data_IF_115033671844
#
_entry.id   IF_115033671844
#
_cell.length_a   1.000
_cell.length_b   1.000
_cell.length_c   1.000
_cell.angle_alpha   90.00
_cell.angle_beta   90.00
_cell.angle_gamma   90.00
#
_symmetry.space_group_name_H-M   'P 1'
#
loop_
_entity.id
_entity.type
_entity.pdbx_description
1 polymer ?
#
# COMPACT_ATOMS: atom_id res chain seq x y z
N UNK A 1 41.96 -4.67 6.05
CA UNK A 1 41.53 -3.65 6.66
C UNK A 1 39.94 -4.47 5.89
N UNK A 2 39.04 -4.74 6.94
CA UNK A 2 38.21 -5.48 6.62
C UNK A 2 37.10 -4.54 6.47
N UNK A 3 36.04 -3.96 5.55
CA UNK A 3 34.86 -3.87 5.35
C UNK A 3 33.78 -4.06 6.36
N UNK A 4 33.24 -3.66 7.20
CA UNK A 4 32.36 -4.04 8.37
C UNK A 4 31.46 -4.79 7.66
N UNK A 5 30.26 -6.13 7.89
CA UNK A 5 29.50 -6.52 7.11
C UNK A 5 28.06 -5.88 7.23
N UNK A 6 28.09 -4.36 7.67
CA UNK A 6 26.92 -3.93 7.45
C UNK A 6 27.04 -2.89 6.23
N UNK A 7 28.72 -2.16 5.90
CA UNK A 7 28.69 -1.44 4.77
C UNK A 7 28.84 -2.21 3.32
N UNK A 8 29.15 -3.61 3.50
CA UNK A 8 28.93 -5.13 2.45
C UNK A 8 27.63 -4.54 2.10
N UNK A 9 27.14 -4.88 3.35
CA UNK A 9 25.45 -5.20 2.91
C UNK A 9 24.60 -3.96 2.16
N UNK A 10 25.13 -2.97 3.38
CA UNK A 10 24.69 -1.63 2.73
C UNK A 10 25.22 -1.14 0.88
N UNK A 11 26.59 -2.13 0.72
CA UNK A 11 26.89 -1.73 -0.71
C UNK A 11 26.34 -2.61 -1.57
N UNK A 12 25.56 -3.76 -1.32
CA UNK A 12 25.38 -5.07 -1.94
C UNK A 12 23.64 -4.56 -2.28
N UNK A 13 23.05 -3.77 -1.34
CA UNK A 13 21.60 -3.50 -1.65
C UNK A 13 21.76 -1.73 -2.47
N UNK A 14 22.27 -1.21 -2.39
CA UNK A 14 22.96 0.26 -3.24
C UNK A 14 23.26 -0.44 -4.68
N UNK A 15 23.90 -1.98 -4.88
CA UNK A 15 24.43 -2.39 -6.23
C UNK A 15 23.04 -2.71 -6.65
N UNK A 16 22.27 -3.52 -5.93
CA UNK A 16 20.70 -3.86 -6.46
C UNK A 16 19.81 -3.02 -6.42
N UNK A 17 19.92 -2.14 -6.76
CA UNK A 17 19.17 -0.69 -6.72
C UNK A 17 19.11 0.03 -7.57
N UNK A 18 18.25 -0.23 -8.88
CA UNK A 18 18.06 0.42 -10.31
C UNK A 18 18.14 2.15 -10.05
N UNK A 19 19.30 2.81 -9.77
CA UNK A 19 19.67 3.74 -9.41
C UNK A 19 19.47 5.30 -10.61
N UNK A 20 19.98 4.43 -11.98
CA UNK A 20 19.91 5.00 -13.15
C UNK A 20 18.16 5.12 -13.47
N UNK A 21 17.30 4.46 -13.25
CA UNK A 21 15.59 4.51 -13.30
C UNK A 21 15.16 5.14 -12.43
N UNK A 22 15.80 5.31 -10.83
CA UNK A 22 15.13 6.22 -9.89
C UNK A 22 15.32 7.46 -10.47
N UNK A 23 16.21 7.96 -10.95
CA UNK A 23 17.09 9.09 -10.94
C UNK A 23 15.80 9.98 -12.06
N UNK A 24 15.62 9.25 -12.76
CA UNK A 24 14.41 9.83 -14.07
C UNK A 24 13.10 9.89 -13.39
N UNK A 25 12.43 8.55 -12.72
CA UNK A 25 11.45 9.03 -12.30
C UNK A 25 11.20 9.97 -11.40
N UNK A 26 11.87 10.10 -10.36
CA UNK A 26 11.93 10.97 -9.75
C UNK A 26 11.77 12.42 -9.71
N UNK A 27 12.96 12.95 -11.02
CA UNK A 27 12.72 14.05 -11.83
C UNK A 27 12.22 14.14 -12.54
N UNK A 28 11.24 13.17 -13.28
CA UNK A 28 9.94 13.86 -13.35
C UNK A 28 8.72 14.19 -12.55
N UNK A 29 8.84 13.10 -11.25
CA UNK A 29 8.05 13.23 -10.68
C UNK A 29 8.09 14.88 -9.24
N UNK A 30 9.02 15.31 -9.21
CA UNK A 30 9.67 16.38 -8.45
C UNK A 30 8.88 17.21 -7.79
N UNK A 31 8.63 18.29 -9.49
CA UNK A 31 7.67 19.26 -9.53
C UNK A 31 6.63 19.16 -9.00
N UNK A 32 5.81 18.07 -8.61
CA UNK A 32 4.33 17.54 -8.16
C UNK A 32 4.58 17.68 -6.85
N UNK A 33 5.70 17.77 -6.15
CA UNK A 33 6.18 17.43 -4.61
C UNK A 33 6.38 18.84 -4.08
N UNK A 34 6.94 19.77 -4.83
CA UNK A 34 6.57 21.23 -4.83
C UNK A 34 5.91 21.84 -3.95
N UNK A 35 4.26 21.71 -4.07
CA UNK A 35 3.25 22.17 -3.33
C UNK A 35 3.75 21.70 -1.89
N UNK A 36 3.67 20.12 -1.68
CA UNK A 36 3.99 19.75 -0.43
C UNK A 36 5.24 20.30 0.35
N UNK A 37 6.26 20.79 -0.42
CA UNK A 37 7.65 21.66 0.29
C UNK A 37 7.09 22.93 0.75
N UNK A 38 6.58 23.39 -0.25
CA UNK A 38 5.70 24.68 0.09
C UNK A 38 4.69 24.71 1.53
N UNK A 39 4.03 23.90 1.38
CA UNK A 39 2.80 23.87 2.68
C UNK A 39 3.37 23.75 4.09
N UNK A 40 4.98 22.76 4.07
CA UNK A 40 5.67 22.52 4.66
C UNK A 40 6.35 23.37 5.56
N UNK A 41 7.22 23.97 4.62
CA UNK A 41 7.67 25.75 5.67
C UNK A 41 6.44 26.63 5.57
N UNK A 42 5.40 26.84 4.94
CA UNK A 42 4.41 27.56 5.23
C UNK A 42 3.96 27.63 6.89
N UNK A 43 3.71 25.72 6.90
CA UNK A 43 3.64 25.19 8.37
C UNK A 43 4.65 25.70 9.58
N UNK A 44 5.57 25.76 9.41
CA UNK A 44 6.73 25.86 10.29
C UNK A 44 7.10 27.02 10.20
N UNK A 45 6.94 28.38 9.53
CA UNK A 45 6.67 29.43 9.50
C UNK A 45 6.12 30.52 10.16
N UNK A 46 4.06 29.92 9.82
CA UNK A 46 3.28 30.69 10.53
C UNK A 46 3.15 30.40 12.21
N UNK A 47 3.66 29.05 12.56
CA UNK A 47 3.79 28.82 14.09
C UNK A 47 2.41 29.50 14.48
N UNK A 48 1.34 29.33 14.18
CA UNK A 48 -0.34 29.57 14.26
C UNK A 48 -0.49 28.88 15.82
N UNK A 49 -1.42 29.58 16.56
CA UNK A 49 -1.94 29.04 18.08
C UNK A 49 -2.40 28.32 17.87
N UNK A 50 -2.68 26.94 18.70
CA UNK A 50 -2.87 25.99 18.93
C UNK A 50 -4.43 25.86 18.87
N UNK A 51 -5.43 25.16 18.87
CA UNK A 51 -6.88 25.90 18.78
C UNK A 51 -7.42 26.76 18.01
N UNK A 52 -7.09 27.55 17.06
CA UNK A 52 -7.57 28.29 16.03
C UNK A 52 -7.83 27.76 14.62
N UNK A 53 -8.61 27.78 14.28
CA UNK A 53 -9.25 27.44 12.60
C UNK A 53 -8.09 27.43 11.94
N UNK A 54 -7.78 28.49 11.51
CA UNK A 54 -6.14 28.84 10.79
C UNK A 54 -4.88 27.99 10.68
N UNK A 55 -5.27 27.84 12.65
CA UNK A 55 -4.02 26.71 12.46
C UNK A 55 -4.39 24.77 11.93
N UNK A 56 -5.45 24.86 12.25
CA UNK A 56 -5.97 23.63 11.32
C UNK A 56 -5.89 23.46 9.86
N UNK A 57 -6.11 24.81 9.02
CA UNK A 57 -5.61 24.82 7.89
C UNK A 57 -4.41 24.67 7.71
N UNK A 58 -3.58 24.89 7.97
CA UNK A 58 -2.48 25.18 8.07
C UNK A 58 -1.68 23.76 8.15
N UNK A 59 -2.46 22.39 9.55
CA UNK A 59 -2.08 21.73 9.62
C UNK A 59 -1.87 20.76 8.58
N UNK A 60 -3.22 20.65 8.01
CA UNK A 60 -3.95 20.10 6.92
C UNK A 60 -3.62 20.31 5.84
N UNK A 61 -3.03 21.37 5.36
CA UNK A 61 -2.55 21.65 3.69
C UNK A 61 -0.89 20.83 3.17
N UNK A 62 -0.01 20.38 3.99
CA UNK A 62 0.99 19.50 3.31
C UNK A 62 0.36 18.26 3.17
N UNK A 63 -0.59 17.67 4.03
CA UNK A 63 -1.12 16.39 3.67
C UNK A 63 -2.12 16.06 2.41
N UNK A 64 -2.94 17.66 2.45
CA UNK A 64 -3.95 18.20 1.19
C UNK A 64 -3.21 17.78 0.07
N UNK A 65 -1.56 18.49 -0.08
CA UNK A 65 -0.64 18.62 -1.31
C UNK A 65 -0.49 16.71 -1.66
N UNK A 66 0.21 16.45 -0.77
CA UNK A 66 0.30 14.53 -1.14
C UNK A 66 -1.10 13.96 -1.42
N UNK A 67 -2.16 14.33 -0.82
CA UNK A 67 -3.12 13.32 -1.53
C UNK A 67 -3.52 13.86 -2.96
N UNK A 68 -3.13 15.25 -3.17
CA UNK A 68 -3.61 15.55 -4.38
C UNK A 68 -2.30 15.06 -5.66
N UNK A 69 -0.92 15.17 -4.77
CA UNK A 69 0.12 14.84 -5.69
C UNK A 69 -0.11 12.81 -6.28
N UNK A 70 -0.48 11.77 -5.12
CA UNK A 70 -1.28 10.97 -5.53
C UNK A 70 -2.40 10.03 -6.00
N UNK A 71 -3.16 11.40 -6.64
CA UNK A 71 -4.17 11.38 -7.18
C UNK A 71 -3.75 11.55 -8.92
N UNK A 72 -2.82 12.90 -9.21
CA UNK A 72 -2.04 12.57 -10.17
C UNK A 72 -1.45 11.55 -10.59
N UNK A 73 -1.19 10.68 -10.12
CA UNK A 73 0.07 10.09 -10.42
C UNK A 73 -1.30 8.74 -11.23
N UNK A 74 -2.63 8.92 -11.06
CA UNK A 74 -3.67 8.20 -11.77
C UNK A 74 -4.07 7.33 -10.80
N UNK A 75 -5.61 6.96 -10.87
CA UNK A 75 -6.40 6.50 -9.63
C UNK A 75 -7.10 5.73 -10.81
N UNK A 76 -7.11 6.47 -12.29
CA UNK A 76 -8.05 5.41 -13.42
C UNK A 76 -7.60 3.88 -13.98
N UNK A 77 -6.58 3.00 -13.90
CA UNK A 77 -5.93 1.91 -14.02
C UNK A 77 -6.76 0.68 -12.99
N UNK A 78 -7.49 -0.11 -13.02
CA UNK A 78 -8.01 -0.62 -12.01
C UNK A 78 -7.00 -1.76 -11.07
N UNK A 79 -5.92 -2.52 -11.06
CA UNK A 79 -5.40 -3.23 -10.34
C UNK A 79 -4.14 -2.37 -10.01
N UNK A 80 -3.51 -1.28 -10.30
CA UNK A 80 -2.28 -0.75 -10.27
C UNK A 80 -2.89 0.10 -8.72
N UNK A 81 -4.20 0.53 -9.06
CA UNK A 81 -4.48 1.39 -7.90
C UNK A 81 -5.71 1.13 -6.34
N UNK A 82 -5.34 -0.11 -6.46
CA UNK A 82 -5.85 -0.72 -4.86
C UNK A 82 -4.60 -0.07 -4.00
N UNK A 83 -3.21 -0.04 -4.59
CA UNK A 83 -2.42 0.64 -3.52
C UNK A 83 -2.69 2.04 -3.13
N UNK A 84 -2.73 2.64 -4.51
CA UNK A 84 -2.90 4.13 -4.88
C UNK A 84 -4.02 4.59 -3.82
N UNK A 85 -4.95 4.21 -3.97
CA UNK A 85 -6.58 4.53 -3.39
C UNK A 85 -6.47 4.11 -2.11
N UNK A 86 -5.50 3.38 -1.30
CA UNK A 86 -5.80 2.91 -0.08
C UNK A 86 -4.68 4.01 0.83
N UNK A 87 -3.68 4.05 -0.14
CA UNK A 87 -2.71 5.40 0.27
C UNK A 87 -3.53 6.70 0.54
N UNK A 88 -4.39 7.28 -0.39
CA UNK A 88 -4.88 8.26 -0.74
C UNK A 88 -6.56 8.30 0.96
N UNK A 89 -6.54 6.67 0.34
CA UNK A 89 -7.56 6.89 1.49
C UNK A 89 -7.51 6.87 3.33
N UNK A 90 -5.55 6.60 3.72
CA UNK A 90 -4.92 5.86 4.63
C UNK A 90 -4.86 8.08 5.05
N UNK A 91 -4.18 8.47 3.79
CA UNK A 91 -3.59 9.98 4.15
C UNK A 91 -4.95 10.90 4.28
N UNK A 92 -6.27 10.73 3.99
CA UNK A 92 -7.39 11.61 4.08
C UNK A 92 -8.12 11.32 5.94
N UNK A 93 -7.46 9.74 6.62
CA UNK A 93 -7.88 9.88 7.94
C UNK A 93 -6.69 10.33 8.76
N UNK A 94 -5.41 10.58 8.11
CA UNK A 94 -4.55 11.25 8.57
C UNK A 94 -4.61 12.57 8.87
N UNK A 95 -5.52 13.50 8.07
CA UNK A 95 -5.86 14.63 7.44
C UNK A 95 -7.22 15.18 8.27
N UNK A 96 -7.90 14.11 8.31
CA UNK A 96 -8.86 13.99 9.93
C UNK A 96 -8.64 14.38 11.30
N UNK A 97 -7.51 13.48 11.17
CA UNK A 97 -6.95 13.66 12.59
C UNK A 97 -6.04 14.69 12.69
N UNK A 98 -5.22 15.16 12.21
CA UNK A 98 -4.31 16.35 12.62
C UNK A 98 -5.67 17.22 12.73
N UNK A 99 -6.83 17.50 11.70
CA UNK A 99 -7.87 18.28 12.22
C UNK A 99 -8.30 18.22 13.75
N UNK A 100 -8.88 17.10 14.25
CA UNK A 100 -9.27 17.05 15.41
C UNK A 100 -7.93 17.45 16.69
N UNK A 101 -7.28 17.00 16.31
CA UNK A 101 -5.61 17.51 17.19
C UNK A 101 -5.67 18.47 17.20
N UNK A 102 -5.71 19.90 16.87
CA UNK A 102 -5.83 21.22 16.47
C UNK A 102 -6.69 21.45 18.01
N UNK A 103 -7.70 20.95 18.37
CA UNK A 103 -8.11 21.08 19.91
C UNK A 103 -8.11 20.01 20.69
N UNK A 104 -7.39 19.38 20.59
CA UNK A 104 -7.12 18.30 21.64
C UNK A 104 -6.72 19.18 23.20
N UNK A 105 -6.30 19.99 22.64
CA UNK A 105 -6.00 20.89 24.10
C UNK A 105 -6.97 21.34 25.43
N UNK A 106 -8.44 21.72 24.14
CA UNK A 106 -9.45 22.49 24.39
C UNK A 106 -10.56 21.42 24.81
N UNK A 107 -10.62 20.16 24.49
CA UNK A 107 -11.51 19.36 24.89
C UNK A 107 -10.74 17.42 24.69
N UNK A 108 -10.81 16.63 25.38
CA UNK A 108 -10.18 15.64 25.47
C UNK A 108 -11.18 14.70 24.48
N UNK A 109 -12.42 14.90 23.87
CA UNK A 109 -12.98 14.31 22.86
C UNK A 109 -12.44 14.30 21.94
N UNK A 110 -11.85 15.41 21.15
CA UNK A 110 -10.80 15.51 19.77
C UNK A 110 -9.72 14.69 20.03
N UNK A 111 -9.07 14.75 21.27
CA UNK A 111 -7.91 13.69 21.05
C UNK A 111 -8.50 12.05 21.39
N UNK A 112 -9.79 12.07 21.63
CA UNK A 112 -9.99 10.97 21.08
C UNK A 112 -10.59 10.29 19.53
N UNK A 113 -11.13 11.61 19.12
CA UNK A 113 -11.65 11.66 17.89
C UNK A 113 -10.24 11.41 16.37
N UNK A 114 -9.32 12.04 16.84
CA UNK A 114 -8.21 12.19 16.44
C UNK A 114 -7.73 10.39 16.77
N UNK A 115 -7.46 10.46 17.80
CA UNK A 115 -6.53 8.75 17.81
C UNK A 115 -7.53 7.81 16.93
N UNK A 116 -8.81 7.40 17.09
CA UNK A 116 -9.72 6.59 16.56
C UNK A 116 -9.03 7.06 14.13
N UNK A 117 -9.19 8.91 14.13
CA UNK A 117 -9.29 8.70 12.58
C UNK A 117 -8.01 7.77 12.23
N UNK A 118 -6.68 8.69 13.07
CA UNK A 118 -5.34 8.29 13.03
C UNK A 118 -5.51 6.25 12.56
N UNK A 119 -5.91 5.75 13.75
CA UNK A 119 -6.17 4.40 13.63
C UNK A 119 -6.58 3.84 12.25
N UNK A 120 -8.07 4.52 12.01
CA UNK A 120 -8.09 3.98 10.55
C UNK A 120 -7.43 4.12 9.39
N UNK A 121 -6.21 5.35 9.08
CA UNK A 121 -5.73 5.84 8.99
C UNK A 121 -4.29 4.34 8.97
N UNK A 122 -4.05 4.29 9.62
CA UNK A 122 -2.96 2.66 9.99
C UNK A 122 -3.09 1.70 9.53
N UNK A 123 -4.81 1.40 9.80
CA UNK A 123 -5.36 0.07 9.58
C UNK A 123 -5.47 0.39 8.02
N UNK A 124 -6.03 0.99 7.13
CA UNK A 124 -6.06 1.39 5.99
C UNK A 124 -4.44 0.97 5.09
N UNK A 125 -3.51 1.48 5.71
CA UNK A 125 -2.13 1.80 5.67
C UNK A 125 -1.25 0.11 5.43
N UNK A 126 -1.78 -0.58 6.89
CA UNK A 126 -1.86 -1.72 6.91
C UNK A 126 -2.03 -2.62 5.76
N UNK A 127 -3.40 -2.32 5.37
CA UNK A 127 -4.15 -2.76 4.21
C UNK A 127 -3.70 -3.12 2.73
N UNK A 128 -2.71 -1.60 1.99
CA UNK A 128 -1.91 -0.99 1.68
C UNK A 128 -0.92 -2.37 1.62
N UNK A 129 0.04 -2.27 2.39
CA UNK A 129 1.03 -2.76 2.75
C UNK A 129 0.71 -4.78 2.46
N UNK A 130 0.07 -4.99 2.99
CA UNK A 130 -0.40 -5.96 2.68
C UNK A 130 -0.23 -7.23 3.63
N UNK A 131 -0.77 -8.62 3.17
CA UNK A 131 0.01 -9.76 4.57
C UNK A 131 0.76 -10.38 3.64
N UNK A 132 1.57 -10.65 2.74
CA UNK A 132 2.28 -11.19 1.78
C UNK A 132 3.62 -10.39 1.33
N UNK A 133 4.83 -11.13 1.37
CA UNK A 133 4.91 -12.41 2.48
C UNK A 133 5.30 -12.09 4.37
N UNK A 134 4.92 -13.08 4.98
CA UNK A 134 4.64 -12.67 6.45
C UNK A 134 5.81 -11.99 6.78
N UNK A 135 6.68 -12.53 6.88
CA UNK A 135 8.21 -11.57 7.14
C UNK A 135 8.55 -11.60 8.88
N UNK A 136 8.74 -12.82 9.08
CA UNK A 136 8.94 -13.00 10.60
C UNK A 136 9.97 -12.31 11.13
N UNK A 137 11.09 -12.61 10.41
CA UNK A 137 12.08 -11.76 11.15
C UNK A 137 11.72 -10.16 11.39
N UNK A 138 11.15 -9.44 10.24
CA UNK A 138 10.80 -7.92 10.51
C UNK A 138 9.64 -8.35 11.55
N UNK A 139 8.89 -9.30 11.88
CA UNK A 139 7.76 -8.90 13.19
C UNK A 139 8.77 -9.05 14.00
N UNK A 140 9.89 -10.11 14.56
CA UNK A 140 10.61 -9.74 15.78
C UNK A 140 11.18 -8.90 16.28
N UNK A 141 12.20 -7.84 15.10
CA UNK A 141 12.48 -6.91 15.01
C UNK A 141 11.42 -5.69 15.16
N UNK A 142 10.55 -5.73 14.75
CA UNK A 142 9.30 -4.23 14.74
C UNK A 142 9.01 -4.63 16.30
N UNK A 143 8.40 -5.77 16.94
CA UNK A 143 7.93 -6.09 18.20
C UNK A 143 9.29 -6.18 19.44
N UNK A 144 10.23 -6.19 19.30
CA UNK A 144 11.49 -6.67 20.00
C UNK A 144 12.01 -4.99 20.43
N UNK A 145 11.62 -4.24 19.09
CA UNK A 145 11.69 -2.81 19.38
C UNK A 145 10.51 -1.89 20.04
N UNK A 146 9.74 -1.90 19.69
CA UNK A 146 8.45 -1.58 19.62
C UNK A 146 7.77 -1.85 20.87
N UNK A 147 7.96 -2.72 21.80
CA UNK A 147 7.35 -3.48 23.08
C UNK A 147 8.05 -2.77 24.12
N UNK A 148 9.38 -2.44 24.60
CA UNK A 148 10.25 -1.47 25.60
C UNK A 148 9.07 0.02 25.80
N UNK A 149 8.81 0.53 23.93
CA UNK A 149 7.96 1.81 24.01
C UNK A 149 7.04 1.82 24.53
N UNK A 150 5.87 0.42 24.42
CA UNK A 150 4.90 0.10 24.82
C UNK A 150 4.27 -0.04 26.39
N UNK A 151 5.75 0.05 26.90
CA UNK A 151 5.45 -0.46 28.41
C UNK A 151 6.20 0.54 29.23
N UNK A 152 7.00 1.32 28.60
CA UNK A 152 7.06 2.64 28.88
C UNK A 152 5.74 3.44 29.11
N UNK A 153 4.98 3.24 28.06
CA UNK A 153 3.85 3.68 27.88
C UNK A 153 2.70 3.68 28.77
N UNK A 154 2.75 2.03 28.97
CA UNK A 154 1.42 1.52 29.95
C UNK A 154 1.81 1.98 31.55
N UNK A 155 3.01 2.27 31.76
CA UNK A 155 3.53 3.00 33.03
C UNK A 155 2.97 4.54 33.74
N UNK A 156 3.07 5.41 32.12
CA UNK A 156 2.67 6.40 32.28
C UNK A 156 0.88 6.61 32.31
N UNK A 157 0.62 5.76 31.52
CA UNK A 157 -1.48 6.13 31.34
C UNK A 157 -2.01 5.25 32.39
N UNK A 158 -3.16 5.74 32.86
CA UNK A 158 -4.40 4.84 33.86
C UNK A 158 -5.47 4.99 32.90
N UNK A 159 -6.23 4.20 33.59
CA UNK A 159 -7.83 3.81 33.28
C UNK A 159 -8.16 3.25 31.86
N UNK A 160 -9.16 3.83 31.47
CA UNK A 160 -9.95 3.09 29.62
C UNK A 160 -8.60 3.54 28.84
N UNK A 161 -7.67 4.97 28.85
CA UNK A 161 -7.10 5.59 27.86
C UNK A 161 -5.78 4.68 27.69
N UNK A 162 -5.13 3.82 29.01
CA UNK A 162 -3.95 3.10 28.33
C UNK A 162 -4.19 2.22 27.78
N UNK A 163 -5.43 1.30 27.88
CA UNK A 163 -6.08 0.60 26.87
C UNK A 163 -6.05 0.91 25.35
N UNK A 164 -6.47 1.97 25.24
CA UNK A 164 -6.34 2.84 24.01
C UNK A 164 -5.25 3.13 23.53
N UNK A 165 -4.41 3.45 23.86
CA UNK A 165 -3.05 3.96 24.01
C UNK A 165 -2.34 3.05 23.49
N UNK A 166 -2.46 1.91 23.91
CA UNK A 166 -1.80 0.63 23.85
C UNK A 166 -2.83 0.18 22.52
N UNK A 167 -3.27 -0.20 22.38
CA UNK A 167 -4.37 -0.66 21.29
C UNK A 167 -3.68 -0.12 20.16
N UNK A 168 -3.74 1.38 20.18
CA UNK A 168 -3.63 2.04 18.91
C UNK A 168 -1.35 2.06 18.83
N UNK A 169 -0.75 1.85 19.99
CA UNK A 169 0.44 1.47 19.26
C UNK A 169 0.77 -0.05 19.03
N UNK A 170 -0.24 -1.16 19.19
CA UNK A 170 -0.27 -2.25 18.66
C UNK A 170 -0.21 -2.04 17.08
N UNK A 171 -1.18 -1.56 16.93
CA UNK A 171 -1.69 -0.70 15.67
C UNK A 171 -0.99 -0.22 14.37
N UNK A 172 0.29 0.73 15.38
CA UNK A 172 1.18 0.98 13.97
C UNK A 172 2.16 0.86 14.53
N UNK A 173 2.76 -0.56 14.76
CA UNK A 173 3.26 -1.42 15.07
C UNK A 173 3.31 -2.63 14.08
N UNK A 174 1.94 -3.01 14.21
CA UNK A 174 1.89 -3.61 12.87
C UNK A 174 1.69 -3.70 11.46
N UNK A 175 1.67 -2.00 11.29
CA UNK A 175 1.51 -1.00 10.36
C UNK A 175 3.16 -0.92 10.12
N UNK A 176 3.70 -0.65 10.73
CA UNK A 176 5.59 -0.54 10.55
C UNK A 176 6.23 -2.26 9.83
N UNK A 177 5.27 -2.99 10.65
CA UNK A 177 5.89 -4.18 10.34
C UNK A 177 5.54 -4.77 9.09
N UNK A 178 4.24 -4.56 9.05
CA UNK A 178 3.83 -4.97 6.88
C UNK A 178 4.31 -4.16 6.37
N UNK A 179 4.88 -3.10 6.28
CA UNK A 179 5.77 -1.95 5.75
C UNK A 179 7.27 -2.49 5.65
N UNK A 180 8.02 -2.73 6.47
CA UNK A 180 9.04 -4.05 6.62
C UNK A 180 9.37 -5.13 6.35
N UNK A 181 8.04 -5.96 6.15
CA UNK A 181 7.94 -7.69 5.45
C UNK A 181 7.81 -7.47 4.32
N UNK A 182 7.51 -6.51 3.52
CA UNK A 182 7.63 -5.90 2.16
C UNK A 182 8.93 -6.05 1.69
N UNK A 183 9.41 -5.55 2.08
CA UNK A 183 11.15 -5.40 2.03
C UNK A 183 11.94 -6.80 1.85
N UNK A 184 11.91 -7.29 0.48
CA UNK A 184 12.75 -8.67 0.29
C UNK A 184 13.89 -8.55 -0.16
N UNK A 185 14.94 -8.80 -0.12
CA UNK A 185 16.35 -8.59 -0.36
C UNK A 185 16.58 -10.16 -1.45
N UNK A 186 15.40 -10.30 -1.85
CA UNK A 186 15.72 -11.89 -2.29
C UNK A 186 15.26 -11.00 -4.12
N UNK A 187 15.90 -10.20 -5.08
CA UNK A 187 15.50 -9.99 -6.18
C UNK A 187 15.52 -8.14 -6.59
N UNK A 188 15.01 -7.66 -7.25
CA UNK A 188 15.26 -6.61 -7.29
C UNK A 188 14.81 -5.98 -6.06
N UNK A 189 15.14 -5.11 -5.54
CA UNK A 189 14.23 -3.93 -4.30
C UNK A 189 14.20 -2.75 -5.05
N UNK A 190 12.58 -2.68 -5.48
CA UNK A 190 11.82 -1.41 -5.84
C UNK A 190 11.38 -0.06 -4.64
N UNK A 191 12.28 0.94 -4.70
CA UNK A 191 12.58 1.60 -4.21
C UNK A 191 11.41 2.05 -3.54
N UNK A 192 10.31 1.91 -4.17
CA UNK A 192 8.70 2.22 -3.54
C UNK A 192 8.74 1.63 -1.88
N UNK A 193 8.84 0.09 -2.06
CA UNK A 193 9.12 -0.64 -0.37
C UNK A 193 9.93 -0.05 0.63
N UNK A 194 11.20 0.64 0.50
CA UNK A 194 12.15 1.69 0.74
C UNK A 194 11.64 2.66 1.66
N UNK A 195 10.74 3.43 0.60
CA UNK A 195 9.94 4.70 1.14
C UNK A 195 8.73 4.20 1.85
N UNK A 196 7.93 3.15 1.63
CA UNK A 196 7.26 2.88 2.70
C UNK A 196 7.77 2.48 3.73
N UNK A 197 8.68 1.62 3.94
CA UNK A 197 9.35 1.50 5.53
C UNK A 197 10.17 2.46 6.29
N UNK A 198 10.93 3.27 5.30
CA UNK A 198 11.33 4.94 6.13
C UNK A 198 10.25 5.13 6.73
N UNK A 199 9.02 5.75 6.04
CA UNK A 199 7.76 6.22 5.87
C UNK A 199 6.83 5.74 7.63
N UNK A 200 6.69 4.54 7.73
CA UNK A 200 6.54 3.76 8.65
C UNK A 200 7.03 3.77 9.99
N UNK A 201 8.42 4.28 9.67
CA UNK A 201 9.19 4.03 10.77
C UNK A 201 8.93 5.33 11.76
N UNK A 202 9.61 6.28 10.87
CA UNK A 202 8.75 7.54 10.82
C UNK A 202 7.81 8.37 12.09
N UNK A 203 6.98 7.39 10.93
CA UNK A 203 5.22 7.57 11.51
C UNK A 203 5.18 6.75 13.36
N UNK A 204 5.85 5.74 13.32
CA UNK A 204 6.01 4.79 14.37
C UNK A 204 7.03 5.85 15.90
N UNK A 205 7.94 6.22 15.16
CA UNK A 205 8.53 7.40 15.80
C UNK A 205 7.72 8.82 16.75
N UNK A 206 7.35 9.49 15.31
CA UNK A 206 6.44 10.87 15.91
C UNK A 206 5.16 10.89 16.55
N UNK A 207 4.55 9.47 16.54
CA UNK A 207 3.52 9.45 17.41
C UNK A 207 4.08 8.62 18.93
N UNK A 208 5.18 8.14 18.58
CA UNK A 208 5.72 8.03 20.20
C UNK A 208 5.56 9.39 20.64
N UNK A 209 6.54 9.84 20.18
CA UNK A 209 6.72 11.11 20.73
C UNK A 209 5.83 12.33 21.30
N UNK A 210 4.24 12.19 20.43
CA UNK A 210 3.00 12.50 20.58
C UNK A 210 2.23 12.01 21.99
N UNK A 211 2.80 10.71 21.94
CA UNK A 211 2.37 10.02 23.20
C UNK A 211 3.23 10.01 24.58
N UNK A 212 4.36 10.46 24.18
CA UNK A 212 5.53 10.38 25.65
C UNK A 212 4.89 12.10 25.96
N UNK A 213 4.89 12.70 25.03
CA UNK A 213 4.73 14.24 25.49
C UNK A 213 3.32 14.34 26.04
N UNK A 214 2.41 13.58 25.58
CA UNK A 214 0.81 13.41 26.09
C UNK A 214 1.00 13.00 27.83
N UNK A 215 1.42 11.72 27.55
CA UNK A 215 0.94 11.18 28.83
C UNK A 215 2.42 10.93 29.70
N UNK A 216 3.12 11.02 29.66
CA UNK A 216 4.27 10.87 30.03
C UNK A 216 5.39 11.97 30.96
N UNK A 217 5.74 12.73 30.17
CA UNK A 217 6.32 13.97 30.52
C UNK A 217 6.30 15.61 28.99
N UNK A 218 6.41 16.28 29.28
CA UNK A 218 6.36 17.33 28.36
C UNK A 218 7.46 17.23 27.47
N UNK A 219 7.98 16.90 25.81
CA UNK A 219 9.12 16.62 25.55
C UNK A 219 9.38 18.36 25.02
N UNK A 220 11.10 18.94 25.18
CA UNK A 220 11.74 19.99 24.40
C UNK A 220 11.04 20.23 22.84
N UNK A 221 10.18 21.19 22.46
CA UNK A 221 10.28 21.22 21.04
C UNK A 221 9.52 20.64 20.19
N UNK A 222 8.54 19.75 21.12
CA UNK A 222 7.67 18.34 20.52
C UNK A 222 7.04 18.53 19.49
N UNK A 223 6.48 20.63 18.62
CA UNK A 223 5.70 20.68 17.74
C UNK A 223 6.63 20.33 16.77
N UNK A 224 8.06 20.57 16.85
CA UNK A 224 9.28 20.87 15.83
C UNK A 224 9.40 19.18 15.31
N UNK A 225 9.67 18.24 16.48
CA UNK A 225 10.18 16.88 16.86
C UNK A 225 8.77 15.95 15.76
N UNK A 226 7.88 16.29 16.61
CA UNK A 226 6.77 15.67 16.10
C UNK A 226 5.95 15.97 14.66
N UNK A 227 6.09 17.31 14.36
CA UNK A 227 5.62 17.58 12.46
C UNK A 227 6.69 17.32 11.70
N UNK A 228 7.97 17.32 12.06
CA UNK A 228 9.16 16.97 11.04
C UNK A 228 8.87 15.45 10.89
N UNK A 229 9.29 15.08 12.24
CA UNK A 229 8.85 13.38 11.87
C UNK A 229 7.80 12.74 11.04
N UNK A 230 6.63 13.28 11.36
CA UNK A 230 5.20 12.83 10.92
C UNK A 230 5.43 13.52 9.29
N UNK A 231 5.44 14.98 8.56
CA UNK A 231 5.44 14.96 7.35
C UNK A 231 6.47 14.35 6.89
N UNK A 232 7.61 13.78 7.32
CA UNK A 232 8.41 13.25 6.78
C UNK A 232 8.07 12.03 5.93
N UNK A 233 6.97 11.19 7.56
CA UNK A 233 6.59 9.97 7.36
C UNK A 233 5.51 9.90 6.42
N UNK A 234 4.83 11.00 6.21
CA UNK A 234 3.57 10.86 4.94
C UNK A 234 4.24 11.22 3.85
N UNK A 235 5.51 12.18 3.76
CA UNK A 235 6.17 12.11 1.90
C UNK A 235 6.50 10.88 1.52
N UNK A 236 7.38 10.42 2.09
CA UNK A 236 7.94 9.05 1.92
C UNK A 236 7.12 7.74 1.60
N UNK A 237 5.99 7.19 2.88
CA UNK A 237 4.46 6.61 1.78
C UNK A 237 4.09 7.17 1.03
N UNK A 238 3.95 8.53 0.82
CA UNK A 238 3.21 8.89 -0.57
C UNK A 238 4.04 8.79 -1.78
N UNK A 239 5.45 8.89 -1.67
CA UNK A 239 6.41 8.45 -2.72
C UNK A 239 6.42 7.11 -3.04
N UNK A 240 6.19 5.96 -2.42
CA UNK A 240 6.09 4.45 -2.56
C UNK A 240 5.22 4.33 -3.19
N UNK A 241 3.70 5.42 -3.72
CA UNK A 241 3.43 5.27 -4.60
C UNK A 241 3.98 5.33 -6.26
N UNK A 242 5.21 6.01 -6.91
CA UNK A 242 5.48 6.69 -7.97
C UNK A 242 6.11 5.78 -8.59
N UNK A 243 4.96 5.76 -9.64
CA UNK A 243 5.64 4.35 -10.74
C UNK A 243 6.70 4.61 -11.81
N UNK A 244 7.39 3.80 -12.49
CA UNK A 244 8.02 3.87 -13.36
C UNK A 244 7.43 3.73 -14.96
N UNK A 245 6.03 3.47 -14.94
CA UNK A 245 5.88 3.48 -15.92
C UNK A 245 4.81 4.75 -16.73
N UNK A 246 4.80 5.70 -15.42
CA UNK A 246 4.41 7.02 -15.79
C UNK A 246 5.64 7.97 -16.91
N UNK A 247 6.25 7.57 -17.35
CA UNK A 247 7.31 8.11 -18.66
C UNK A 247 7.18 7.62 -19.54
N UNK A 248 5.94 7.26 -20.14
CA UNK A 248 5.65 6.71 -21.63
C UNK A 248 4.60 7.06 -21.85
N UNK A 249 3.73 8.41 -22.00
CA UNK A 249 2.96 8.74 -22.93
C UNK A 249 3.25 10.26 -23.23
N UNK A 250 4.18 10.45 -24.09
CA UNK A 250 4.42 11.60 -25.03
C UNK A 250 2.96 11.35 -25.91
N UNK A 251 1.87 12.39 -25.26
CA UNK A 251 0.40 12.83 -26.65
C UNK A 251 1.53 13.57 -27.67
N UNK A 252 2.19 12.57 -28.53
CA UNK A 252 2.05 12.69 -30.44
C UNK A 252 0.53 12.57 -30.81
N UNK A 253 0.28 13.65 -30.60
CA UNK A 253 -1.20 14.26 -31.64
C UNK A 253 -0.13 14.45 -32.80
N UNK A 254 0.22 13.58 -34.32
CA UNK A 254 0.28 13.99 -35.21
C UNK A 254 0.17 13.04 -36.10
N UNK A 255 -1.30 13.22 -36.74
CA UNK A 255 -1.81 12.31 -37.95
C UNK A 255 -0.76 11.89 -38.79
N UNK A 256 0.00 10.83 -38.40
CA UNK A 256 0.52 10.41 -40.34
C UNK A 256 0.03 9.59 -40.11
N UNK A 257 -0.70 8.93 -41.38
CA UNK A 257 -1.29 7.23 -42.07
C UNK A 257 0.14 7.10 -42.89
N UNK A 258 0.42 6.31 -42.08
CA UNK A 258 1.98 5.36 -43.01
C UNK A 258 1.26 4.07 -43.38
N UNK A 259 0.59 3.45 -44.07
CA UNK A 259 0.75 2.07 -44.90
C UNK A 259 1.79 1.20 -44.33
N UNK A 260 1.83 0.02 -43.51
CA UNK A 260 3.19 -0.63 -43.84
C UNK A 260 2.42 -1.73 -43.02
N UNK A 261 1.07 -2.39 -43.33
CA UNK A 261 1.12 -3.36 -42.31
C UNK A 261 0.22 -4.64 -42.76
N UNK A 262 0.23 -4.19 -44.09
CA UNK A 262 -0.60 -5.22 -45.40
C UNK A 262 0.14 -5.71 -46.26
N UNK A 263 1.98 -5.85 -46.25
CA UNK A 263 2.16 -6.81 -47.43
C UNK A 263 3.14 -7.98 -46.69
N UNK A 264 3.09 -8.13 -45.41
CA UNK A 264 3.79 -9.42 -45.22
C UNK A 264 2.73 -10.53 -44.49
N UNK A 265 1.41 -10.12 -44.78
CA UNK A 265 0.79 -11.44 -44.43
C UNK A 265 0.01 -12.69 -45.76
N UNK A 266 0.26 -12.00 -46.67
CA UNK A 266 0.35 -12.81 -48.09
C UNK A 266 1.48 -13.25 -48.62
N UNK A 267 2.72 -13.38 -48.14
CA UNK A 267 3.86 -13.99 -48.57
C UNK A 267 4.14 -15.79 -47.47
N UNK A 268 3.12 -16.03 -46.52
CA UNK A 268 3.12 -17.14 -46.02
C UNK A 268 1.86 -18.18 -46.12
N UNK A 269 1.19 -17.70 -46.78
CA UNK A 269 -0.77 -18.40 -47.21
C UNK A 269 -0.24 -19.09 -48.75
N UNK A 270 0.53 -18.65 -49.76
CA UNK A 270 0.48 -18.79 -51.19
C UNK A 270 1.28 -20.37 -51.24
N UNK A 271 2.09 -21.14 -50.51
CA UNK A 271 3.00 -21.84 -50.56
C UNK A 271 2.84 -23.47 -50.11
N UNK A 272 1.13 -23.84 -49.75
CA UNK A 272 0.43 -24.69 -49.31
C UNK A 272 -0.13 -25.44 -50.27
N UNK A 273 -0.39 -24.77 -51.50
CA UNK A 273 -1.57 -25.50 -52.41
C UNK A 273 -0.47 -25.15 -54.08
N UNK A 274 0.15 -25.82 -54.14
CA UNK A 274 0.95 -26.26 -55.05
C UNK A 274 1.36 -27.95 -54.96
N UNK A 275 1.34 -28.73 -54.48
CA UNK A 275 1.92 -30.30 -54.55
C UNK A 275 0.80 -31.36 -54.44
N UNK A 276 -0.17 -31.50 -55.93
CA UNK A 276 -1.33 -32.40 -55.82
C UNK A 276 -0.63 -33.12 -57.03
N UNK A 277 -0.86 -34.45 -56.59
CA UNK A 277 -0.60 -35.81 -57.70
C UNK A 277 0.13 -36.78 -58.04
N UNK A 278 0.05 -37.89 -56.96
CA UNK A 278 0.60 -39.11 -57.77
C UNK A 278 -0.03 -39.94 -56.91
N UNK A 279 -1.26 -40.78 -57.44
CA UNK A 279 -1.57 -42.25 -57.15
C UNK A 279 -0.70 -43.03 -57.26
N UNK A 280 -0.96 -43.88 -56.03
CA UNK A 280 -1.59 -45.59 -56.23
C UNK A 280 -1.36 -46.32 -55.14
N UNK A 281 -3.22 -47.24 -54.85
CA UNK A 281 -3.62 -47.67 -54.81
C UNK A 281 -2.75 -49.29 -53.71
N UNK A 282 -2.33 -49.26 -52.77
CA UNK A 282 -3.33 -51.17 -52.34
C UNK A 282 -3.18 -51.54 -50.70
N UNK A 283 -4.62 -53.01 -51.22
CA UNK A 283 -5.31 -53.43 -50.51
C UNK A 283 -4.59 -54.21 -49.25
N UNK A 284 -4.53 -54.80 -47.93
CA UNK A 284 -4.91 -56.07 -47.28
C UNK A 284 -5.06 -56.20 -46.19
N UNK A 285 -5.55 -56.56 -45.56
CA UNK A 285 -5.69 -57.22 -44.03
C UNK A 285 -5.48 -57.39 -42.90
N UNK A 286 -6.06 -56.73 -41.71
CA UNK A 286 -7.11 -57.88 -41.32
C UNK A 286 -7.28 -57.61 -39.63
N UNK A 287 -8.67 -57.43 -39.04
CA UNK A 287 -9.41 -58.08 -37.92
C UNK A 287 -9.82 -56.71 -37.13
N UNK A 288 -10.92 -56.80 -37.14
CA UNK A 288 -12.05 -57.52 -36.42
C UNK A 288 -11.85 -57.64 -34.99
N UNK A 289 -12.57 -57.27 -34.14
CA UNK A 289 -13.86 -57.01 -33.45
C UNK A 289 -14.18 -56.16 -32.56
N UNK A 290 -16.04 -55.69 -32.72
CA UNK A 290 -17.06 -55.33 -32.12
C UNK A 290 -16.91 -54.35 -30.95
N UNK A 291 -17.39 -53.32 -30.25
CA UNK A 291 -19.09 -53.05 -30.57
C UNK A 291 -19.83 -53.27 -29.29
N UNK A 292 -20.25 -51.93 -28.63
CA UNK A 292 -21.24 -51.27 -27.65
C UNK A 292 -21.98 -52.18 -27.36
N UNK A 293 -22.95 -51.79 -26.29
CA UNK A 293 -23.71 -50.53 -26.50
C UNK A 293 -24.43 -50.74 -25.04
N UNK A 294 -25.49 -49.51 -24.97
CA UNK A 294 -26.40 -49.64 -24.00
C UNK A 294 -26.26 -48.70 -22.49
N UNK A 295 -27.43 -47.45 -22.78
CA UNK A 295 -27.98 -46.83 -22.25
C UNK A 295 -28.84 -47.63 -21.53
N UNK A 296 -29.63 -47.63 -20.89
CA UNK A 296 -31.34 -47.62 -20.43
C UNK A 296 -31.45 -47.66 -19.11
N UNK A 297 -32.70 -46.86 -18.36
CA UNK A 297 -33.08 -47.19 -17.39
C UNK A 297 -33.33 -48.28 -16.67
N UNK A 298 -33.76 -47.79 -15.82
CA UNK A 298 -34.82 -48.83 -14.05
C UNK A 298 -34.12 -47.70 -13.03
N UNK A 299 -35.16 -47.17 -12.70
CA UNK A 299 -36.35 -47.07 -11.77
C UNK A 299 -36.53 -48.15 -10.85
N UNK A 300 -37.70 -47.22 -9.53
CA UNK A 300 -37.79 -47.55 -8.12
C UNK A 300 -36.71 -47.73 -7.03
N UNK A 301 -37.10 -47.29 -5.54
CA UNK A 301 -38.35 -46.41 -5.60
C UNK A 301 -37.98 -46.43 -3.95
N UNK A 302 -38.18 -45.64 -2.83
CA UNK A 302 -38.90 -45.67 -1.71
C UNK A 302 -39.22 -44.03 -0.85
N UNK A 303 -40.34 -44.74 -0.13
CA UNK A 303 -41.89 -43.94 -0.45
C UNK A 303 -40.96 -42.53 0.94
N UNK A 304 -41.87 -41.68 0.86
CA UNK A 304 -42.23 -40.57 2.12
C UNK A 304 -43.51 -41.13 2.76
N UNK A 305 -43.79 -41.04 4.09
CA UNK A 305 -44.60 -40.55 4.85
C UNK A 305 -43.83 -40.37 5.85
N UNK A 306 -44.68 -38.83 6.82
CA UNK A 306 -45.81 -38.48 6.44
C UNK A 306 -46.21 -38.57 8.44
N UNK A 307 -46.21 -37.57 8.89
CA UNK A 307 -47.32 -37.32 9.74
C UNK A 307 -47.28 -35.85 10.23
N UNK A 308 -48.23 -35.24 10.40
CA UNK A 308 -48.59 -33.80 10.96
C UNK A 308 -49.45 -33.58 12.06
N UNK A 309 -49.32 -32.48 12.69
CA UNK A 309 -50.34 -32.21 13.57
C UNK A 309 -50.30 -31.71 15.00
N UNK A 310 -50.22 -31.06 15.51
CA UNK A 310 -51.05 -29.78 15.97
C UNK A 310 -50.91 -28.90 17.15
N UNK A 311 -51.33 -27.89 16.56
CA UNK A 311 -51.57 -26.77 17.97
C UNK A 311 -50.83 -26.56 19.08
N UNK A 312 -50.95 -25.28 20.03
CA UNK A 312 -51.81 -24.09 20.48
C UNK A 312 -50.99 -24.09 21.28
N UNK A 313 -50.83 -22.59 21.53
CA UNK A 313 -50.83 -21.77 23.02
C UNK A 313 -50.19 -21.76 24.55
N UNK A 314 -49.43 -20.81 25.01
CA UNK A 314 -49.68 -19.73 25.12
C UNK A 314 -48.10 -19.06 25.85
#
# INVERSE_FOLDING_TARGET
MALSPLRETVFAVLKRMNVGQLSKEIRSTMPFLVPFLKMTCIHFILLLDKGSFPAAVVKCLPLLSLIWFVCLLGVSDPHIHRYNRRIVAALCWCCAGDLFLVWSEANEVYFLLGLASFSVGHFVYTLAFGWRPFGLKEFLFTFSVGIPGLAVLASCVTGVMRYLALGYGILILVMQWRALARFNLKGEIPWRKIYAAIGATLFVFSDYVLAVNKFCFPVPAEQHVIMVSYYAAQFFIALSVVNSTFVLSPTNSTGVASSNDEKNRNFHVNRTLSEGNLTTNNRVHGKIKDDADLKKNRNDGFHLNGTDTDSVQD
#
